data_IF_945057540111
#
_entry.id   IF_945057540111
#
_cell.length_a   1.000
_cell.length_b   1.000
_cell.length_c   1.000
_cell.angle_alpha   90.00
_cell.angle_beta   90.00
_cell.angle_gamma   90.00
#
_symmetry.space_group_name_H-M   'P 1'
#
loop_
_entity.id
_entity.type
_entity.pdbx_description
1 polymer ?
#
# COMPACT_ATOMS: atom_id res chain seq x y z
N UNK A 1 3.54 7.91 -12.13
CA UNK A 1 4.45 7.19 -12.28
C UNK A 1 6.06 7.69 -11.13
N UNK A 2 6.05 8.10 -10.14
CA UNK A 2 7.59 8.04 -9.39
C UNK A 2 8.76 7.14 -9.72
N UNK A 3 8.79 6.51 -10.27
CA UNK A 3 9.31 5.42 -10.28
C UNK A 3 10.14 4.80 -11.93
N UNK A 4 9.36 5.76 -12.80
CA UNK A 4 9.66 5.90 -13.70
C UNK A 4 10.62 7.60 -14.39
N UNK A 5 10.62 8.07 -13.19
CA UNK A 5 11.42 9.42 -13.87
C UNK A 5 12.74 9.25 -13.23
N UNK A 6 13.97 10.09 -13.81
CA UNK A 6 15.30 9.59 -14.48
C UNK A 6 16.29 9.70 -13.01
N UNK A 7 15.76 10.24 -12.49
CA UNK A 7 16.77 10.45 -10.50
C UNK A 7 17.00 9.14 -10.36
N UNK A 8 18.07 9.56 -10.50
CA UNK A 8 18.95 8.11 -9.38
C UNK A 8 18.64 7.96 -8.48
N UNK A 9 18.03 8.59 -7.51
CA UNK A 9 17.40 8.01 -6.22
C UNK A 9 15.32 7.37 -6.04
N UNK A 10 14.99 7.97 -7.38
CA UNK A 10 14.00 7.03 -7.59
C UNK A 10 13.90 5.60 -8.25
N UNK A 11 14.86 5.80 -8.71
CA UNK A 11 15.44 4.26 -9.66
C UNK A 11 15.85 3.41 -8.37
N UNK A 12 16.62 3.68 -8.08
CA UNK A 12 17.12 3.17 -6.42
C UNK A 12 16.07 2.51 -5.62
N UNK A 13 15.38 3.74 -5.53
CA UNK A 13 14.06 3.11 -4.60
C UNK A 13 13.22 2.33 -5.25
N UNK A 14 12.90 2.08 -6.58
CA UNK A 14 12.15 1.50 -7.56
C UNK A 14 12.69 -0.23 -7.76
N UNK A 15 14.36 -0.11 -7.75
CA UNK A 15 14.78 -1.33 -7.90
C UNK A 15 14.42 -2.04 -6.47
N UNK A 16 14.78 -1.49 -5.36
CA UNK A 16 14.86 -2.03 -3.41
C UNK A 16 13.10 -2.38 -3.85
N UNK A 17 12.15 -1.81 -4.11
CA UNK A 17 10.41 -1.90 -4.11
C UNK A 17 10.63 -3.45 -4.87
N UNK A 18 10.76 -3.74 -5.63
CA UNK A 18 11.57 -4.59 -6.70
C UNK A 18 11.58 -6.21 -5.96
N UNK A 19 12.86 -5.84 -5.51
CA UNK A 19 13.39 -6.80 -4.57
C UNK A 19 12.51 -7.43 -3.38
N UNK A 20 11.83 -6.13 -2.84
CA UNK A 20 10.28 -6.61 -1.74
C UNK A 20 9.46 -7.16 -2.46
N UNK A 21 8.78 -7.06 -3.81
CA UNK A 21 8.13 -7.92 -4.00
C UNK A 21 8.44 -9.41 -4.27
N UNK A 22 9.66 -9.89 -4.52
CA UNK A 22 10.02 -11.23 -4.74
C UNK A 22 10.63 -11.65 -3.26
N UNK A 23 11.29 -10.83 -2.43
CA UNK A 23 11.17 -11.29 -1.07
C UNK A 23 9.60 -11.57 -0.46
N UNK A 24 8.21 -10.81 -1.06
CA UNK A 24 7.13 -11.05 0.02
C UNK A 24 6.51 -12.34 -0.76
N UNK A 25 6.74 -12.26 -2.20
CA UNK A 25 6.58 -13.72 -3.42
C UNK A 25 7.21 -15.06 -2.22
N UNK A 26 8.60 -14.81 -1.92
CA UNK A 26 9.14 -16.02 -1.47
C UNK A 26 8.78 -16.04 -0.01
N UNK A 27 8.67 -15.75 0.91
CA UNK A 27 8.17 -15.44 2.27
C UNK A 27 6.29 -16.38 2.42
N UNK A 28 5.77 -16.04 1.30
CA UNK A 28 4.34 -16.74 0.98
C UNK A 28 4.51 -17.71 0.39
N UNK A 29 5.78 -18.47 -0.14
CA UNK A 29 5.74 -19.42 -0.89
C UNK A 29 4.82 -20.67 -1.61
N UNK A 30 4.49 -21.05 0.11
CA UNK A 30 3.87 -22.07 0.67
C UNK A 30 2.14 -21.58 0.69
N UNK A 31 2.07 -20.64 1.00
CA UNK A 31 0.35 -20.14 0.57
C UNK A 31 -0.19 -20.78 0.08
N UNK A 32 -1.61 -21.10 0.11
CA UNK A 32 -2.86 -21.60 -0.78
C UNK A 32 -3.65 -20.42 -1.13
N UNK A 33 -3.02 -19.86 -1.74
CA UNK A 33 -4.25 -18.71 -2.34
C UNK A 33 -3.73 -18.40 -3.88
N UNK A 34 -4.51 -17.87 -4.55
CA UNK A 34 -4.25 -17.25 -5.95
C UNK A 34 -3.31 -16.28 -6.22
N UNK A 35 -3.41 -15.11 -5.47
CA UNK A 35 -2.51 -14.04 -4.84
C UNK A 35 -1.05 -14.59 -4.61
N UNK A 36 -0.65 -15.47 -4.58
CA UNK A 36 0.75 -15.77 -4.81
C UNK A 36 1.00 -17.22 -5.66
N UNK A 37 -0.02 -18.07 -6.02
CA UNK A 37 0.11 -19.11 -7.31
C UNK A 37 0.32 -18.63 -8.63
N UNK A 38 -0.48 -16.99 -8.53
CA UNK A 38 -0.27 -16.31 -9.61
C UNK A 38 0.27 -14.87 -9.90
N UNK A 39 1.04 -14.96 -8.78
CA UNK A 39 2.18 -13.95 -8.24
C UNK A 39 3.03 -13.43 -10.15
N UNK A 40 2.68 -12.41 -10.29
CA UNK A 40 3.38 -11.79 -11.67
C UNK A 40 4.88 -12.19 -12.07
N UNK A 41 5.05 -12.41 -13.01
CA UNK A 41 6.11 -12.70 -13.59
C UNK A 41 6.63 -11.89 -13.94
N UNK A 42 6.31 -10.67 -14.69
CA UNK A 42 7.23 -9.45 -14.60
C UNK A 42 6.84 -8.41 -13.80
N UNK A 43 7.61 -7.78 -12.90
CA UNK A 43 7.56 -6.93 -11.71
C UNK A 43 7.58 -5.19 -12.17
N UNK A 44 6.59 -4.91 -13.08
CA UNK A 44 6.16 -3.72 -13.91
C UNK A 44 4.88 -2.52 -12.77
N UNK A 45 5.30 -1.59 -12.50
CA UNK A 45 4.63 -0.71 -11.56
C UNK A 45 3.45 -0.09 -12.08
N UNK A 46 1.99 -0.40 -11.96
CA UNK A 46 1.31 0.32 -12.13
C UNK A 46 1.13 1.51 -12.19
N UNK A 47 1.48 2.12 -11.22
CA UNK A 47 1.50 3.33 -10.57
C UNK A 47 2.70 3.37 -9.49
N UNK A 48 3.08 4.72 -9.06
CA UNK A 48 3.35 5.00 -8.03
C UNK A 48 3.63 6.60 -7.81
N UNK A 49 3.37 7.20 -6.75
CA UNK A 49 3.68 8.16 -6.29
C UNK A 49 3.79 8.99 -4.76
N UNK A 50 3.84 10.35 -4.54
CA UNK A 50 4.45 10.30 -3.22
C UNK A 50 3.12 10.93 -2.45
N UNK A 51 2.51 10.70 -1.03
CA UNK A 51 1.67 11.05 -0.39
C UNK A 51 2.31 12.08 0.92
N UNK A 52 1.50 13.65 0.79
CA UNK A 52 2.34 14.18 1.96
C UNK A 52 0.66 14.49 2.73
N UNK A 53 1.09 14.36 3.85
CA UNK A 53 -0.27 14.65 5.07
C UNK A 53 0.80 15.55 6.25
N UNK A 54 -0.45 16.25 6.63
CA UNK A 54 -0.21 17.65 7.38
C UNK A 54 -1.17 16.90 8.57
N UNK A 55 -1.06 17.95 9.63
CA UNK A 55 -1.97 18.22 11.22
C UNK A 55 -3.15 18.05 10.66
N UNK A 56 -4.03 16.59 11.09
CA UNK A 56 -5.34 16.23 10.67
C UNK A 56 -5.43 15.38 9.08
N UNK A 57 -4.44 15.30 8.61
CA UNK A 57 -4.39 14.58 7.54
C UNK A 57 -4.45 13.33 7.61
N UNK A 58 -5.30 12.52 7.11
CA UNK A 58 -5.58 10.78 6.62
C UNK A 58 -5.89 10.33 5.05
N UNK A 59 -5.81 9.42 5.21
CA UNK A 59 -6.80 8.78 3.60
C UNK A 59 -7.71 7.75 4.29
N UNK A 60 -8.88 8.18 3.51
CA UNK A 60 -10.00 7.10 3.99
C UNK A 60 -9.60 5.81 3.53
N UNK A 61 -10.64 4.85 3.67
CA UNK A 61 -10.51 3.09 3.64
C UNK A 61 -11.14 2.95 2.36
N UNK A 62 -9.93 2.59 1.61
CA UNK A 62 -9.97 2.40 0.20
C UNK A 62 -9.56 1.19 -0.36
N UNK A 63 -9.30 0.65 -1.48
CA UNK A 63 -8.35 -0.45 -2.60
C UNK A 63 -8.07 0.04 -3.31
N UNK A 64 -7.37 -0.52 -4.17
CA UNK A 64 -6.32 -0.30 -5.30
C UNK A 64 -7.03 -1.32 -6.59
N UNK A 65 -8.00 -0.77 -7.18
CA UNK A 65 -8.55 -1.47 -8.02
C UNK A 65 -8.10 -2.35 -9.25
N UNK A 66 -6.83 -1.74 -9.72
CA UNK A 66 -5.88 -2.51 -10.75
C UNK A 66 -4.36 -2.92 -10.24
N UNK A 67 -4.36 -2.69 -8.91
CA UNK A 67 -3.27 -3.28 -8.45
C UNK A 67 -3.29 -5.13 -8.02
N UNK A 68 -2.00 -5.58 -8.06
CA UNK A 68 -2.27 -6.66 -7.93
C UNK A 68 -0.99 -6.64 -6.15
N UNK A 69 -0.28 -6.06 -5.69
CA UNK A 69 0.30 -6.06 -4.70
C UNK A 69 0.46 -4.59 -4.56
N UNK A 70 -0.19 -4.19 -3.25
CA UNK A 70 0.03 -2.44 -3.26
C UNK A 70 0.63 -2.20 -2.24
N UNK A 71 1.78 -0.93 -2.33
CA UNK A 71 2.80 -0.64 -0.90
C UNK A 71 2.80 0.61 -0.54
N UNK A 72 3.80 1.04 0.58
CA UNK A 72 4.37 2.41 0.72
C UNK A 72 5.54 2.13 1.69
N UNK A 73 6.51 3.08 1.42
CA UNK A 73 7.79 2.98 1.98
C UNK A 73 7.59 4.29 2.43
N UNK A 74 7.64 4.39 3.80
CA UNK A 74 7.68 5.84 4.99
C UNK A 74 9.25 6.69 5.12
N UNK A 75 8.93 7.61 4.31
CA UNK A 75 10.16 8.55 4.77
C UNK A 75 10.55 9.76 5.77
N UNK A 76 8.79 9.67 6.54
CA UNK A 76 8.92 10.44 7.20
C UNK A 76 7.61 10.45 8.06
N UNK A 77 7.49 10.31 9.54
CA UNK A 77 6.23 9.93 10.05
C UNK A 77 6.86 11.15 11.11
N UNK A 78 5.27 11.52 11.59
CA UNK A 78 4.99 12.18 12.83
C UNK A 78 5.69 11.69 14.34
N UNK A 79 6.46 12.16 15.30
CA UNK A 79 7.32 11.31 15.85
C UNK A 79 6.90 11.90 17.22
N UNK A 80 6.05 13.01 17.53
CA UNK A 80 5.20 13.80 18.52
C UNK A 80 3.81 13.64 17.94
N UNK A 81 3.29 12.42 18.91
CA UNK A 81 2.15 12.04 18.61
C UNK A 81 1.09 11.94 20.14
N UNK A 82 -0.14 12.18 20.22
CA UNK A 82 -0.59 11.58 21.76
C UNK A 82 -1.09 10.44 21.42
N UNK A 83 -1.58 9.74 20.77
CA UNK A 83 -2.31 8.44 20.50
C UNK A 83 -1.09 7.31 19.32
N UNK A 84 -0.33 6.55 20.24
CA UNK A 84 1.10 5.70 19.03
C UNK A 84 0.43 5.50 17.78
N UNK A 85 -0.89 4.86 17.98
CA UNK A 85 -1.49 4.87 16.46
C UNK A 85 -1.77 5.57 15.43
N UNK A 86 -1.85 7.01 15.81
CA UNK A 86 -1.59 8.22 15.00
C UNK A 86 -0.50 8.24 13.82
N UNK A 87 -1.16 8.44 12.41
CA UNK A 87 -0.75 8.46 11.16
C UNK A 87 -0.07 6.97 10.94
N UNK A 88 -0.50 6.12 11.75
CA UNK A 88 0.07 4.21 11.66
C UNK A 88 -1.36 3.66 10.02
N UNK A 89 -0.29 3.11 9.56
CA UNK A 89 -1.49 1.73 8.36
C UNK A 89 -2.37 1.29 9.45
N UNK A 90 -3.56 1.27 9.06
CA UNK A 90 -4.84 0.40 9.49
C UNK A 90 -5.62 -0.09 8.53
N UNK A 91 -5.69 -1.68 8.80
CA UNK A 91 -6.30 -2.45 7.17
C UNK A 91 -7.20 -3.41 7.82
N UNK A 92 -8.40 -3.86 6.92
CA UNK A 92 -9.27 -4.66 7.48
C UNK A 92 -9.88 -5.37 6.21
N UNK A 93 -11.26 -5.80 6.48
CA UNK A 93 -12.10 -6.65 5.72
C UNK A 93 -13.43 -6.08 5.12
N UNK A 94 -13.52 -4.24 5.81
CA UNK A 94 -14.48 -3.36 5.67
C UNK A 94 -14.34 -1.98 5.09
N UNK A 95 -14.71 -1.43 4.33
CA UNK A 95 -14.15 0.18 3.53
C UNK A 95 -15.11 0.50 2.92
N UNK A 96 -14.80 1.78 2.01
CA UNK A 96 -15.24 2.28 1.18
C UNK A 96 -17.27 3.20 0.88
N UNK A 97 -17.27 2.95 2.31
CA UNK A 97 -18.68 2.86 2.72
C UNK A 97 -19.89 2.26 2.19
N UNK A 98 -19.18 0.77 1.72
CA UNK A 98 -19.89 -0.29 1.34
C UNK A 98 -21.16 -0.61 2.33
N UNK A 99 -22.54 -0.88 1.74
CA UNK A 99 -23.22 -1.34 2.52
C UNK A 99 -22.85 -2.66 3.77
N UNK A 100 -23.64 -2.58 4.82
CA UNK A 100 -23.10 -3.40 5.94
C UNK A 100 -24.50 -3.91 6.66
N UNK A 101 -24.30 -5.06 7.21
CA UNK A 101 -25.13 -5.56 8.54
C UNK A 101 -25.13 -5.45 9.96
N UNK A 102 -24.10 -4.94 10.04
CA UNK A 102 -23.17 -4.84 11.25
C UNK A 102 -21.57 -3.97 11.38
N UNK A 103 -21.45 -3.62 12.46
CA UNK A 103 -19.70 -2.83 12.18
C UNK A 103 -18.44 -3.68 12.95
N UNK A 104 -18.98 -4.69 13.35
CA UNK A 104 -17.89 -5.29 13.96
C UNK A 104 -16.98 -6.01 12.86
N UNK A 105 -16.24 -5.57 12.11
CA UNK A 105 -14.85 -6.05 11.26
C UNK A 105 -13.82 -6.03 11.70
N UNK A 106 -13.36 -7.09 11.70
CA UNK A 106 -11.73 -7.24 12.20
C UNK A 106 -10.71 -5.87 11.03
N UNK A 107 -10.02 -5.77 12.17
CA UNK A 107 -8.81 -4.52 12.12
C UNK A 107 -7.65 -4.94 12.53
N UNK A 108 -6.63 -4.47 11.87
CA UNK A 108 -4.93 -4.79 11.84
C UNK A 108 -4.48 -3.12 11.77
N UNK A 109 -3.56 -2.95 12.21
CA UNK A 109 -2.74 -2.46 12.14
C UNK A 109 -1.42 -2.39 12.02
N UNK A 110 -0.74 -1.78 11.49
CA UNK A 110 1.26 -1.64 10.69
C UNK A 110 1.62 -0.76 11.52
N UNK A 111 2.27 -0.53 12.52
CA UNK A 111 2.97 0.87 12.70
C UNK A 111 4.23 1.00 12.49
N UNK A 112 5.15 1.23 11.05
CA UNK A 112 5.70 1.68 10.61
C UNK A 112 6.78 2.88 11.14
N UNK A 113 7.94 2.23 10.92
CA UNK A 113 8.98 3.45 11.41
C UNK A 113 9.67 4.05 9.91
N UNK A 114 10.45 5.17 10.36
CA UNK A 114 11.29 5.69 8.90
C UNK A 114 12.30 4.67 8.42
N UNK A 115 11.72 4.18 6.93
CA UNK A 115 12.60 3.62 6.42
C UNK A 115 11.58 2.04 6.10
N UNK A 116 11.10 2.14 6.71
CA UNK A 116 9.60 0.52 6.35
C UNK A 116 9.31 1.07 5.19
N UNK A 117 8.91 -0.43 4.63
CA UNK A 117 8.07 -0.87 3.68
C UNK A 117 7.08 -1.76 4.13
N UNK A 118 5.52 -1.40 3.57
CA UNK A 118 4.17 -2.49 4.07
C UNK A 118 4.06 -2.43 2.10
N UNK A 119 3.31 -3.76 2.36
CA UNK A 119 2.98 -4.69 1.33
C UNK A 119 1.75 -5.19 1.73
N UNK A 120 1.08 -5.54 0.79
CA UNK A 120 -0.46 -5.96 0.75
C UNK A 120 -1.29 -6.40 -0.22
N UNK A 121 -1.98 -7.39 -0.22
CA UNK A 121 -3.05 -7.46 -1.60
C UNK A 121 -3.71 -5.98 -1.58
N UNK A 122 -3.33 -5.74 -3.23
CA UNK A 122 -3.81 -4.42 -3.41
C UNK A 122 -5.60 -4.38 -3.40
N UNK A 123 -6.31 -5.24 -3.27
CA UNK A 123 -7.96 -5.59 -2.61
C UNK A 123 -7.93 -5.50 -0.98
N UNK A 124 -7.00 -5.46 -0.27
CA UNK A 124 -7.36 -5.19 1.20
C UNK A 124 -7.77 -3.44 1.09
N UNK A 125 -8.60 -3.62 2.18
CA UNK A 125 -9.29 -2.51 2.50
C UNK A 125 -8.27 -1.89 3.51
N UNK A 126 -7.33 -0.45 3.34
CA UNK A 126 -6.69 0.05 4.51
C UNK A 126 -6.66 1.59 4.38
N UNK A 127 -6.37 2.18 5.22
CA UNK A 127 -6.36 3.43 5.72
C UNK A 127 -5.30 4.08 6.27
N UNK A 128 -5.02 4.81 5.99
CA UNK A 128 -4.21 6.14 7.29
C UNK A 128 -5.22 6.77 8.61
N UNK A 129 -4.68 6.24 9.82
CA UNK A 129 -5.31 7.03 11.03
C UNK A 129 -4.85 8.54 11.07
N UNK A 130 -5.81 9.46 11.10
CA UNK A 130 -5.90 10.63 11.27
C UNK A 130 -4.70 11.22 11.75
N UNK A 131 -3.40 11.90 12.26
CA UNK A 131 -2.34 12.66 13.49
C UNK A 131 -2.51 13.92 13.32
N UNK A 132 -2.66 14.61 14.89
CA UNK A 132 -2.35 15.80 15.32
C UNK A 132 -0.96 15.87 15.39
N UNK A 133 -0.03 16.47 14.52
CA UNK A 133 1.50 16.97 14.91
C UNK A 133 1.21 17.83 13.52
N UNK A 134 2.39 18.74 14.19
CA UNK A 134 3.16 19.94 13.62
C UNK A 134 4.26 19.41 12.51
N UNK A 135 4.11 17.92 12.77
CA UNK A 135 5.08 17.26 11.52
C UNK A 135 4.36 16.78 10.41
N UNK A 136 4.94 16.43 9.46
CA UNK A 136 4.69 15.91 8.05
C UNK A 136 4.85 14.31 8.44
N UNK A 137 3.83 13.39 7.83
CA UNK A 137 3.63 11.88 7.47
C UNK A 137 4.06 11.87 5.51
N UNK A 138 5.23 11.54 5.29
CA UNK A 138 5.64 11.18 3.83
C UNK A 138 6.05 10.21 3.38
N UNK A 139 5.11 9.20 2.60
CA UNK A 139 5.40 8.36 2.31
C UNK A 139 5.66 8.02 0.24
N UNK A 140 5.99 7.37 -0.06
CA UNK A 140 6.01 6.80 -1.24
C UNK A 140 4.99 5.84 -1.48
N UNK A 141 3.83 5.62 -2.64
CA UNK A 141 3.07 4.86 -2.48
C UNK A 141 3.20 3.77 -3.77
N UNK A 142 2.79 2.84 -3.92
CA UNK A 142 3.04 2.07 -5.44
C UNK A 142 2.12 1.02 -5.71
N UNK A 143 2.09 0.25 -6.93
CA UNK A 143 1.27 -0.90 -7.21
C UNK A 143 2.06 -1.38 -8.38
N UNK A 144 1.86 -2.88 -7.66
CA UNK A 144 2.70 -3.79 -8.78
C UNK A 144 1.57 -3.99 -9.81
N UNK A 145 1.55 -4.37 -11.21
CA UNK A 145 0.53 -4.67 -12.15
C UNK A 145 0.23 -5.79 -11.79
N UNK A 146 -1.13 -6.25 -12.07
CA UNK A 146 -1.27 -7.92 -12.18
C UNK A 146 -0.67 -8.69 -13.68
N UNK A 147 -0.81 -9.61 -14.00
CA UNK A 147 -0.22 -9.95 -15.14
C UNK A 147 -1.57 -9.92 -15.98
N UNK A 148 -1.04 -9.76 -17.55
CA UNK A 148 -2.41 -9.94 -18.40
C UNK A 148 -2.82 -8.39 -18.76
N UNK A 149 -3.86 -8.58 -19.80
CA UNK A 149 -4.52 -7.18 -19.84
C UNK A 149 -5.57 -7.35 -18.76
N UNK A 150 -5.66 -5.72 -17.97
CA UNK A 150 -6.96 -5.88 -17.06
C UNK A 150 -7.80 -4.97 -17.71
N UNK A 151 -7.72 -4.47 -19.19
CA UNK A 151 -8.93 -4.02 -20.16
C UNK A 151 -9.03 -5.04 -21.11
N UNK A 152 -9.64 -6.20 -20.81
CA UNK A 152 -10.23 -7.08 -21.73
C UNK A 152 -11.72 -6.52 -21.62
N UNK A 153 -12.11 -5.71 -22.60
CA UNK A 153 -13.51 -6.08 -23.13
C UNK A 153 -13.92 -6.87 -23.04
N UNK A 154 -14.73 -6.83 -21.73
CA UNK A 154 -16.43 -7.74 -21.27
C UNK A 154 -16.97 -7.76 -23.06
N UNK A 155 -17.29 -9.12 -23.49
CA UNK A 155 -18.02 -8.81 -24.20
C UNK A 155 -19.79 -9.47 -23.54
N UNK A 156 -20.18 -9.17 -22.81
CA UNK A 156 -21.40 -9.11 -21.95
C UNK A 156 -21.83 -7.40 -22.66
#
# INVERSE_FOLDING_TARGET
>A
NLFKRPEASFRKLGELVRQEFIHYKNRFAGADCELIKSFPQQLEFTSSWYVRLRSGGFVDRHIHEVGWISGAVYLVLPTLKQDPLEGCFEYGLHGDNYPQNHDDFPVGIASPAVGDIVLFPSSLFHRTIPFNSNEERICIAFDLKPEGDIFRKSNY
#
